data_IF_455459096431
#
_entry.id   IF_455459096431
#
_cell.length_a   1.000
_cell.length_b   1.000
_cell.length_c   1.000
_cell.angle_alpha   90.00
_cell.angle_beta   90.00
_cell.angle_gamma   90.00
#
_symmetry.space_group_name_H-M   'P 1'
#
loop_
_entity.id
_entity.type
_entity.pdbx_description
1 polymer ?
#
# COMPACT_ATOMS: atom_id res chain seq x y z
N UNK A 1 -30.11 -38.11 -12.23
CA UNK A 1 -29.48 -36.72 -12.34
C UNK A 1 -28.30 -37.57 -12.41
N UNK A 2 -27.45 -36.77 -13.34
CA UNK A 2 -25.85 -37.17 -13.08
C UNK A 2 -25.46 -36.65 -12.35
N UNK A 3 -24.67 -36.81 -11.38
CA UNK A 3 -23.39 -36.34 -10.13
C UNK A 3 -22.88 -35.57 -10.97
N UNK A 4 -22.84 -34.60 -11.16
CA UNK A 4 -21.83 -33.32 -11.42
C UNK A 4 -20.64 -33.61 -10.22
N UNK A 5 -19.73 -34.44 -10.34
CA UNK A 5 -18.02 -34.73 -9.72
C UNK A 5 -18.08 -33.28 -9.34
N UNK A 6 -17.54 -33.42 -8.19
CA UNK A 6 -16.66 -31.56 -8.24
C UNK A 6 -15.34 -31.34 -8.47
N UNK A 7 -15.15 -30.90 -9.77
CA UNK A 7 -13.86 -30.89 -9.92
C UNK A 7 -13.00 -30.39 -9.55
N UNK A 8 -11.31 -30.27 -9.50
CA UNK A 8 -10.60 -29.07 -8.85
C UNK A 8 -10.63 -27.89 -9.30
N UNK A 9 -11.08 -27.78 -10.90
CA UNK A 9 -11.19 -26.67 -11.83
C UNK A 9 -12.38 -25.64 -11.03
N UNK A 10 -13.54 -26.36 -11.16
CA UNK A 10 -14.67 -26.02 -10.27
C UNK A 10 -14.13 -25.33 -8.94
N UNK A 11 -13.88 -25.85 -7.79
CA UNK A 11 -12.96 -25.45 -7.01
C UNK A 11 -12.69 -24.22 -6.86
N UNK A 12 -11.66 -24.56 -7.87
CA UNK A 12 -10.05 -23.25 -7.86
C UNK A 12 -10.89 -22.11 -8.26
N UNK A 13 -11.80 -22.38 -9.68
CA UNK A 13 -12.81 -21.21 -9.91
C UNK A 13 -13.45 -20.08 -9.46
N UNK A 14 -14.39 -20.90 -8.21
CA UNK A 14 -14.60 -20.71 -7.01
C UNK A 14 -14.40 -19.74 -6.34
N UNK A 15 -13.30 -20.32 -5.64
CA UNK A 15 -11.88 -20.11 -4.66
C UNK A 15 -11.67 -18.89 -5.04
N UNK A 16 -11.52 -18.11 -6.53
CA UNK A 16 -10.87 -17.37 -7.05
C UNK A 16 -11.99 -16.07 -6.99
N UNK A 17 -13.47 -16.59 -7.46
CA UNK A 17 -14.55 -15.44 -7.46
C UNK A 17 -14.56 -15.01 -5.82
N UNK A 18 -14.60 -15.94 -5.36
CA UNK A 18 -14.48 -15.46 -3.88
C UNK A 18 -13.81 -15.00 -3.49
N UNK A 19 -12.18 -15.24 -3.88
CA UNK A 19 -11.13 -14.13 -3.27
C UNK A 19 -11.21 -12.75 -3.73
N UNK A 20 -12.03 -12.31 -4.97
CA UNK A 20 -12.02 -11.31 -5.55
C UNK A 20 -12.78 -10.53 -4.89
N UNK A 21 -14.15 -10.83 -4.25
CA UNK A 21 -15.03 -10.10 -4.02
C UNK A 21 -14.62 -9.78 -2.83
N UNK A 22 -14.10 -10.48 -1.61
CA UNK A 22 -13.32 -10.05 -0.70
C UNK A 22 -12.17 -9.13 -0.45
N UNK A 23 -11.91 -8.98 -1.24
CA UNK A 23 -10.53 -8.15 -1.70
C UNK A 23 -11.47 -6.67 -1.95
N UNK A 24 -10.39 -5.92 -1.27
CA UNK A 24 -11.17 -3.88 -1.18
C UNK A 24 -10.10 -3.32 -1.38
N UNK A 25 -9.01 -3.03 -1.30
CA UNK A 25 -8.03 -2.28 -1.25
C UNK A 25 -7.04 -2.80 -2.58
N UNK A 26 -7.00 -4.16 -2.55
CA UNK A 26 -6.31 -4.68 -4.14
C UNK A 26 -7.29 -4.35 -4.99
N UNK A 27 -8.65 -4.28 -4.96
CA UNK A 27 -9.56 -4.14 -6.09
C UNK A 27 -8.76 -2.41 -6.56
N UNK A 28 -8.20 -1.61 -5.81
CA UNK A 28 -8.53 -0.48 -6.32
C UNK A 28 -6.95 -0.12 -7.13
N UNK A 29 -6.40 -0.63 -6.48
CA UNK A 29 -4.90 -0.70 -7.39
C UNK A 29 -4.27 -0.88 -8.75
N UNK A 30 -3.07 -0.87 -8.81
CA UNK A 30 -2.92 -1.04 -10.72
C UNK A 30 -2.28 -2.77 -10.29
N UNK A 31 -3.63 -3.37 -11.50
CA UNK A 31 -3.31 -4.59 -11.27
C UNK A 31 -2.82 -4.55 -12.75
N UNK A 32 -2.40 -3.99 -13.94
CA UNK A 32 -1.96 -4.33 -14.94
C UNK A 32 -0.54 -4.66 -15.56
N UNK A 33 0.42 -4.49 -14.61
CA UNK A 33 1.90 -4.97 -14.90
C UNK A 33 2.03 -5.92 -15.14
N UNK A 34 1.02 -6.98 -15.08
CA UNK A 34 1.89 -8.37 -15.25
C UNK A 34 1.03 -9.55 -16.00
N UNK A 35 1.34 -9.40 -17.37
CA UNK A 35 1.01 -10.78 -17.52
C UNK A 35 1.79 -11.36 -18.15
N UNK A 36 3.02 -11.33 -17.94
CA UNK A 36 4.72 -11.87 -18.16
C UNK A 36 4.82 -12.63 -16.78
N UNK A 37 4.52 -12.17 -15.75
CA UNK A 37 4.91 -12.79 -14.04
C UNK A 37 3.74 -13.80 -14.30
N UNK A 38 2.58 -13.35 -14.79
CA UNK A 38 1.60 -14.42 -15.03
C UNK A 38 1.39 -15.54 -15.35
N UNK A 39 2.57 -16.04 -16.97
CA UNK A 39 2.22 -16.92 -17.85
C UNK A 39 3.51 -17.40 -17.62
N UNK A 40 4.72 -16.82 -17.42
CA UNK A 40 5.91 -17.81 -17.52
C UNK A 40 6.14 -18.59 -15.92
N UNK A 41 5.69 -18.45 -15.31
CA UNK A 41 6.22 -18.79 -13.77
C UNK A 41 7.23 -18.27 -13.19
N UNK A 42 7.06 -17.20 -12.67
CA UNK A 42 8.34 -16.54 -11.81
C UNK A 42 8.52 -17.01 -10.28
N UNK A 43 10.06 -16.86 -10.59
CA UNK A 43 10.84 -17.82 -9.34
C UNK A 43 10.74 -16.26 -8.24
N UNK A 44 10.72 -16.60 -7.08
CA UNK A 44 10.89 -15.92 -5.76
C UNK A 44 12.26 -15.64 -5.66
N UNK A 45 11.95 -13.77 -5.65
CA UNK A 45 13.19 -13.05 -6.02
C UNK A 45 13.29 -12.13 -7.54
N UNK A 46 12.31 -13.11 -8.30
CA UNK A 46 12.35 -12.53 -9.80
C UNK A 46 11.64 -10.98 -9.28
N UNK A 47 12.59 -10.24 -10.30
CA UNK A 47 12.28 -8.48 -10.09
C UNK A 47 11.58 -8.16 -11.33
N UNK A 48 10.49 -7.11 -11.35
CA UNK A 48 10.02 -6.17 -12.58
C UNK A 48 10.51 -4.85 -12.49
N UNK A 49 10.81 -3.97 -13.28
CA UNK A 49 11.38 -3.01 -13.26
C UNK A 49 10.36 -2.34 -13.99
N UNK A 50 9.35 -0.88 -13.18
CA UNK A 50 8.30 -0.50 -13.48
C UNK A 50 9.41 1.08 -13.89
N UNK A 51 9.06 1.47 -15.28
CA UNK A 51 9.45 2.71 -15.68
C UNK A 51 8.86 4.32 -15.12
N UNK A 52 9.08 5.33 -14.22
CA UNK A 52 8.32 6.26 -13.67
C UNK A 52 8.47 7.67 -14.58
N UNK A 53 7.83 8.17 -15.03
CA UNK A 53 7.75 9.31 -15.40
C UNK A 53 8.74 9.97 -15.55
N UNK A 54 9.10 10.33 -16.74
CA UNK A 54 10.65 11.39 -17.13
C UNK A 54 9.91 12.79 -16.87
N UNK A 55 11.04 13.51 -16.25
CA UNK A 55 10.63 14.84 -15.82
C UNK A 55 11.84 15.99 -16.18
N UNK A 56 11.48 16.59 -17.05
CA UNK A 56 12.29 17.36 -17.86
C UNK A 56 12.46 19.03 -17.07
N UNK A 57 13.61 19.93 -17.34
CA UNK A 57 13.81 21.50 -16.65
C UNK A 57 13.58 21.88 -17.95
N UNK A 58 12.49 23.09 -17.73
CA UNK A 58 12.22 24.16 -18.48
C UNK A 58 13.28 24.86 -18.27
N UNK A 59 13.69 25.32 -19.65
CA UNK A 59 15.04 26.60 -19.70
C UNK A 59 14.34 28.21 -20.23
N UNK A 60 14.64 28.72 -19.99
CA UNK A 60 13.95 30.36 -20.43
C UNK A 60 15.37 30.89 -21.30
N UNK A 61 14.92 31.56 -22.50
CA UNK A 61 15.96 31.82 -23.41
C UNK A 61 16.00 31.37 -24.73
N UNK A 62 16.73 32.03 -25.32
CA UNK A 62 16.68 31.86 -27.12
C UNK A 62 17.33 30.52 -27.27
N UNK A 63 18.65 30.36 -26.78
CA UNK A 63 19.90 29.42 -26.67
C UNK A 63 19.20 28.39 -26.26
N UNK A 64 19.46 26.82 -27.12
CA UNK A 64 18.98 25.58 -26.63
C UNK A 64 19.76 24.88 -25.73
N UNK A 65 19.20 24.53 -25.09
CA UNK A 65 20.30 23.97 -23.95
C UNK A 65 19.06 22.44 -23.69
N UNK A 66 20.30 21.35 -24.30
CA UNK A 66 20.17 19.84 -24.38
C UNK A 66 19.89 19.16 -23.14
N UNK A 67 19.22 18.39 -22.41
CA UNK A 67 19.57 17.87 -21.46
C UNK A 67 19.45 16.27 -21.36
N UNK A 68 20.15 15.30 -20.83
CA UNK A 68 20.28 14.22 -20.79
C UNK A 68 18.88 13.26 -20.15
N UNK A 69 18.42 12.54 -20.73
CA UNK A 69 17.21 11.83 -20.16
C UNK A 69 17.83 10.71 -19.75
N UNK A 70 17.14 10.98 -17.99
CA UNK A 70 17.78 9.77 -16.80
C UNK A 70 16.50 9.42 -16.73
N UNK A 71 16.15 8.17 -17.26
CA UNK A 71 15.20 7.08 -16.55
C UNK A 71 15.11 6.92 -15.47
N UNK A 72 14.24 7.15 -14.59
CA UNK A 72 13.80 6.74 -13.43
C UNK A 72 12.93 5.29 -13.75
N UNK A 73 13.21 4.45 -12.73
CA UNK A 73 12.54 2.84 -11.95
C UNK A 73 12.18 2.77 -10.77
N UNK A 74 11.62 1.98 -10.53
CA UNK A 74 11.47 1.04 -9.66
C UNK A 74 11.18 -0.24 -9.54
N UNK A 75 11.21 -0.98 -8.36
CA UNK A 75 11.12 -2.42 -8.41
C UNK A 75 10.43 -3.28 -7.79
N UNK A 76 9.56 -3.92 -8.31
CA UNK A 76 8.82 -4.78 -7.92
C UNK A 76 8.93 -6.21 -8.24
N UNK A 77 9.39 -6.83 -6.91
CA UNK A 77 9.94 -8.53 -6.36
C UNK A 77 8.99 -9.24 -5.73
N UNK A 78 8.98 -10.19 -6.74
CA UNK A 78 8.24 -11.13 -5.46
C UNK A 78 8.69 -11.81 -4.63
N UNK A 79 8.14 -11.49 -3.38
CA UNK A 79 8.53 -11.46 -2.11
C UNK A 79 7.78 -12.39 -1.37
N UNK A 80 6.81 -13.00 -1.21
CA UNK A 80 6.12 -13.55 -0.59
C UNK A 80 4.88 -14.43 -0.95
N UNK A 81 4.83 -16.04 -0.72
CA UNK A 81 4.10 -16.94 -1.32
C UNK A 81 2.84 -16.92 0.33
N UNK A 82 1.41 -16.87 0.03
CA UNK A 82 0.62 -16.96 1.01
C UNK A 82 -0.41 -18.34 0.93
N UNK A 83 -0.68 -19.13 2.16
CA UNK A 83 -1.17 -20.13 1.20
C UNK A 83 -2.29 -20.76 2.65
N UNK A 84 -3.07 -21.42 2.09
CA UNK A 84 -3.97 -22.24 3.06
C UNK A 84 -4.17 -23.52 3.05
N UNK A 85 -4.15 -23.69 4.22
CA UNK A 85 -4.58 -25.39 3.93
C UNK A 85 -6.11 -25.85 4.68
N UNK A 86 -6.60 -26.99 3.48
CA UNK A 86 -7.94 -27.59 3.87
C UNK A 86 -7.46 -29.17 4.07
N UNK A 87 -8.16 -29.72 4.60
CA UNK A 87 -8.65 -30.74 4.96
C UNK A 87 -9.63 -31.53 4.59
N UNK A 88 -9.76 -32.52 3.69
CA UNK A 88 -10.85 -32.82 3.00
C UNK A 88 -10.78 -34.37 3.22
N UNK A 89 -12.25 -34.58 3.85
CA UNK A 89 -12.73 -35.89 3.71
C UNK A 89 -13.49 -36.21 2.70
N UNK A 90 -13.30 -38.02 2.78
CA UNK A 90 -14.02 -38.44 1.17
C UNK A 90 -15.53 -38.21 1.80
N UNK A 91 -16.31 -37.65 2.11
CA UNK A 91 -17.89 -37.35 2.53
C UNK A 91 -17.80 -36.15 2.04
N UNK A 92 -17.18 -35.54 2.33
CA UNK A 92 -17.07 -33.47 1.93
C UNK A 92 -17.28 -33.69 0.24
N UNK A 93 -16.30 -34.31 -0.29
CA UNK A 93 -16.02 -34.35 -1.71
C UNK A 93 -17.67 -34.93 -2.49
N UNK A 94 -18.42 -35.36 -1.70
CA UNK A 94 -19.82 -35.59 -2.19
C UNK A 94 -20.53 -34.71 -2.00
N UNK A 95 -20.39 -33.85 -1.10
CA UNK A 95 -21.73 -32.53 -1.37
C UNK A 95 -21.60 -31.49 -2.60
N UNK A 96 -22.67 -30.88 -2.26
CA UNK A 96 -22.72 -29.85 -3.75
C UNK A 96 -21.77 -28.67 -3.60
N UNK A 97 -21.37 -28.10 -4.95
CA UNK A 97 -20.18 -27.43 -4.65
C UNK A 97 -20.79 -25.79 -3.97
N UNK A 98 -22.08 -25.52 -4.12
CA UNK A 98 -22.03 -24.63 -3.82
C UNK A 98 -22.29 -24.27 -2.11
N UNK A 99 -22.66 -25.38 -1.77
CA UNK A 99 -22.49 -26.28 -0.16
C UNK A 99 -20.63 -25.82 0.59
N UNK A 100 -20.37 -26.71 -0.50
CA UNK A 100 -18.68 -26.57 0.05
C UNK A 100 -18.30 -25.28 -0.38
N UNK A 101 -18.80 -24.62 -0.91
CA UNK A 101 -17.97 -23.30 -1.19
C UNK A 101 -18.36 -22.41 0.02
N UNK A 102 -19.72 -21.95 0.76
CA UNK A 102 -20.04 -21.64 1.12
C UNK A 102 -19.56 -22.25 2.75
N UNK A 103 -19.58 -23.19 3.08
CA UNK A 103 -19.06 -23.83 4.51
C UNK A 103 -17.70 -23.89 4.43
N UNK A 104 -16.79 -24.06 3.66
CA UNK A 104 -15.80 -24.16 3.51
C UNK A 104 -14.67 -23.64 2.86
N UNK A 105 -14.79 -22.98 1.84
CA UNK A 105 -13.69 -22.10 1.05
C UNK A 105 -14.04 -20.89 1.50
N UNK A 106 -15.23 -19.80 1.50
CA UNK A 106 -15.83 -18.69 1.90
C UNK A 106 -14.83 -18.15 3.19
N UNK A 107 -14.91 -18.96 4.23
CA UNK A 107 -14.66 -18.11 5.52
C UNK A 107 -12.81 -18.24 5.45
N UNK A 108 -12.46 -19.15 4.76
CA UNK A 108 -10.80 -19.17 4.65
C UNK A 108 -9.95 -18.24 3.58
N UNK A 109 -10.88 -18.40 2.38
CA UNK A 109 -10.36 -17.44 1.62
C UNK A 109 -10.69 -15.81 1.80
N UNK A 110 -11.68 -15.82 2.55
CA UNK A 110 -11.72 -14.15 3.42
C UNK A 110 -10.70 -13.99 4.54
N UNK A 111 -9.83 -15.02 4.84
CA UNK A 111 -8.84 -14.60 5.85
C UNK A 111 -7.32 -14.38 4.77
N UNK A 112 -7.33 -15.07 3.63
CA UNK A 112 -6.37 -14.92 3.04
C UNK A 112 -6.46 -13.74 2.03
N UNK A 113 -7.78 -12.89 1.93
CA UNK A 113 -8.13 -11.76 1.29
C UNK A 113 -7.84 -10.95 2.01
N UNK A 114 -8.07 -11.20 3.59
CA UNK A 114 -7.53 -10.12 4.13
C UNK A 114 -6.16 -10.24 4.80
N UNK A 115 -5.35 -11.10 4.16
CA UNK A 115 -3.63 -11.29 4.22
C UNK A 115 -3.19 -10.71 3.62
N UNK A 116 -3.84 -10.39 1.82
CA UNK A 116 -3.25 -10.08 0.44
C UNK A 116 -3.69 -8.33 1.36
N UNK A 117 -4.41 -7.86 1.21
CA UNK A 117 -4.96 -6.89 1.56
C UNK A 117 -4.14 -5.69 2.68
N UNK A 118 -3.93 -7.18 3.77
CA UNK A 118 -2.95 -6.26 4.61
C UNK A 118 -1.64 -5.71 4.25
N UNK A 119 -0.59 -6.50 3.31
CA UNK A 119 0.11 -6.66 2.72
C UNK A 119 0.25 -5.42 2.04
N UNK A 120 -0.92 -5.13 0.84
CA UNK A 120 -0.79 -3.86 0.41
C UNK A 120 -0.98 -2.83 1.04
N UNK A 121 -2.14 -2.93 1.77
CA UNK A 121 -1.96 -1.35 3.30
C UNK A 121 -0.38 -1.43 3.73
N UNK A 122 0.20 -2.21 3.54
CA UNK A 122 1.80 -2.03 4.52
C UNK A 122 2.95 -0.80 3.58
N UNK A 123 2.50 -0.92 2.53
CA UNK A 123 2.94 -0.14 1.64
C UNK A 123 2.85 1.33 2.04
N UNK A 124 2.58 1.76 3.21
CA UNK A 124 2.11 3.10 3.50
C UNK A 124 3.86 3.49 4.51
N UNK A 125 4.30 2.32 4.44
CA UNK A 125 5.64 2.38 5.10
C UNK A 125 6.66 3.14 3.71
N UNK A 126 6.36 2.93 2.79
CA UNK A 126 7.09 4.20 1.56
C UNK A 126 6.52 5.64 1.48
N UNK A 127 4.98 5.74 2.35
CA UNK A 127 4.34 7.09 1.51
C UNK A 127 4.80 7.95 2.71
N UNK A 128 5.95 8.88 2.38
CA UNK A 128 5.95 10.02 3.11
C UNK A 128 5.02 11.18 3.38
N UNK A 129 4.27 11.29 2.65
CA UNK A 129 3.11 12.92 2.85
C UNK A 129 1.84 11.51 3.74
N UNK A 130 1.75 12.64 5.09
CA UNK A 130 0.80 12.53 5.99
C UNK A 130 -0.38 13.90 6.29
N UNK A 131 -1.11 13.50 6.64
CA UNK A 131 -2.26 14.33 7.20
C UNK A 131 -3.37 14.19 8.91
N UNK A 132 -3.24 15.04 9.64
CA UNK A 132 -4.43 14.80 10.61
C UNK A 132 -3.24 14.65 11.40
N UNK A 133 -3.69 14.79 12.64
CA UNK A 133 -2.95 14.53 14.12
C UNK A 133 -2.26 13.03 14.83
N UNK A 134 -1.73 12.31 14.65
CA UNK A 134 -1.71 10.88 15.09
C UNK A 134 -2.52 10.77 16.23
N UNK A 135 -2.81 9.39 16.45
CA UNK A 135 -3.82 9.36 17.89
C UNK A 135 -5.38 10.05 17.95
N UNK A 136 -5.77 11.04 16.74
CA UNK A 136 -7.03 10.95 16.58
C UNK A 136 -7.71 10.40 15.82
N UNK A 137 -9.14 10.29 16.20
CA UNK A 137 -9.86 9.33 14.44
C UNK A 137 -10.48 10.63 14.41
N UNK A 138 -10.43 10.31 12.55
CA UNK A 138 -10.96 11.83 11.36
C UNK A 138 -12.28 11.60 11.83
N UNK A 139 -12.72 12.98 12.39
CA UNK A 139 -13.94 12.88 12.22
C UNK A 139 -15.00 14.14 11.03
N UNK A 140 -14.24 14.92 10.51
CA UNK A 140 -14.70 15.88 9.23
C UNK A 140 -14.07 15.22 7.85
N UNK A 141 -15.09 15.69 6.99
CA UNK A 141 -14.61 15.47 5.75
C UNK A 141 -13.31 16.82 5.65
N UNK A 142 -12.49 17.71 5.99
CA UNK A 142 -11.13 18.51 6.00
C UNK A 142 -10.09 17.07 6.57
N UNK A 143 -10.34 16.38 7.08
CA UNK A 143 -8.89 15.34 6.71
C UNK A 143 -8.71 14.45 5.39
N UNK A 144 -9.92 14.52 4.68
CA UNK A 144 -9.98 13.92 3.46
C UNK A 144 -9.72 14.95 2.32
N UNK A 145 -9.96 16.24 2.21
CA UNK A 145 -9.60 17.65 1.60
C UNK A 145 -8.20 17.87 1.82
N UNK A 146 -7.91 17.54 3.07
CA UNK A 146 -6.07 17.75 3.17
C UNK A 146 -5.64 16.87 2.57
N UNK A 147 -5.71 15.73 2.17
CA UNK A 147 -5.05 14.76 1.66
C UNK A 147 -5.07 14.86 0.29
N UNK A 148 -6.52 14.95 -0.16
CA UNK A 148 -6.23 15.61 -1.68
C UNK A 148 -5.28 17.05 -1.86
N UNK A 149 -5.54 18.04 -1.01
CA UNK A 149 -4.70 19.08 -1.73
C UNK A 149 -3.42 18.65 -1.03
N UNK A 150 -2.59 17.60 -0.66
CA UNK A 150 -1.12 17.39 -0.63
C UNK A 150 -1.09 16.22 -1.58
N UNK A 151 -1.68 15.58 -2.59
CA UNK A 151 -1.96 15.07 -3.59
C UNK A 151 -1.84 15.86 -4.88
N UNK A 152 -2.89 17.15 -4.63
CA UNK A 152 -2.59 18.23 -5.91
C UNK A 152 -1.36 18.99 -5.61
N UNK A 153 -0.93 19.58 -4.77
CA UNK A 153 0.58 19.81 -4.29
C UNK A 153 1.44 19.52 -4.55
N UNK A 154 1.66 17.78 -5.18
CA UNK A 154 2.72 16.73 -6.03
C UNK A 154 2.60 16.45 -6.51
N UNK A 155 1.04 17.15 -7.66
CA UNK A 155 0.96 17.42 -9.27
C UNK A 155 0.84 15.49 -10.11
N UNK A 156 -0.15 14.90 -8.57
CA UNK A 156 -1.08 13.35 -8.98
C UNK A 156 -2.10 13.56 -9.66
N UNK A 157 -2.26 13.52 -10.30
CA UNK A 157 -3.52 12.65 -11.56
C UNK A 157 -4.60 12.66 -10.79
N UNK A 158 -5.54 13.39 -11.07
CA UNK A 158 -6.86 13.83 -10.36
C UNK A 158 -7.60 12.81 -10.02
N UNK A 159 -8.16 11.97 -11.41
CA UNK A 159 -8.93 10.56 -11.17
C UNK A 159 -8.21 9.61 -11.82
N UNK A 160 -8.58 7.84 -11.53
CA UNK A 160 -9.42 7.67 -10.51
C UNK A 160 -8.32 7.80 -8.85
N UNK A 161 -9.07 8.67 -8.20
CA UNK A 161 -8.22 8.17 -6.40
C UNK A 161 -9.54 7.92 -5.57
N UNK A 162 -8.41 6.93 -4.96
CA UNK A 162 -9.84 6.23 -4.04
C UNK A 162 -9.41 6.62 -1.98
N UNK A 163 -10.10 5.83 -1.85
CA UNK A 163 -9.61 6.47 -0.20
C UNK A 163 -9.85 4.72 0.75
N UNK A 164 -9.00 4.35 1.18
CA UNK A 164 -9.50 2.99 2.41
C UNK A 164 -8.74 3.75 3.64
N UNK A 165 -10.09 3.58 4.67
CA UNK A 165 -10.28 3.99 6.05
C UNK A 165 -10.73 2.68 6.69
N UNK A 166 -10.41 2.82 8.34
CA UNK A 166 -10.16 1.91 8.62
C UNK A 166 -11.99 1.95 9.98
N UNK A 167 -12.59 1.08 10.36
CA UNK A 167 -14.10 1.26 10.32
C UNK A 167 -14.04 2.54 11.30
N UNK A 168 -13.59 2.98 12.63
CA UNK A 168 -13.44 3.95 13.36
C UNK A 168 -13.61 5.59 12.49
N UNK A 169 -12.55 5.83 11.92
CA UNK A 169 -12.78 6.70 11.07
C UNK A 169 -13.44 7.02 9.75
N UNK A 170 -14.51 5.63 9.09
CA UNK A 170 -15.79 5.62 8.64
C UNK A 170 -16.59 6.24 9.52
N UNK A 171 -16.75 5.62 11.02
CA UNK A 171 -18.03 6.15 11.38
C UNK A 171 -17.48 7.12 12.03
N UNK A 172 -16.91 8.25 12.38
CA UNK A 172 -16.55 9.67 12.54
C UNK A 172 -16.59 9.95 11.00
N UNK A 173 -16.22 9.61 10.25
CA UNK A 173 -16.82 11.07 8.91
C UNK A 173 -18.19 10.71 8.54
N UNK A 174 -18.65 9.41 8.81
CA UNK A 174 -20.19 9.84 8.80
C UNK A 174 -20.90 10.79 9.40
N UNK A 175 -20.79 10.10 10.87
CA UNK A 175 -20.90 11.17 11.99
C UNK A 175 -20.96 12.78 11.86
N UNK A 176 -19.90 13.12 11.51
CA UNK A 176 -19.07 14.69 10.66
C UNK A 176 -20.23 15.17 9.67
N UNK A 177 -20.68 14.34 8.84
CA UNK A 177 -21.72 14.40 7.33
C UNK A 177 -22.85 14.71 7.66
N UNK A 178 -23.44 14.36 9.29
CA UNK A 178 -25.02 14.15 9.35
C UNK A 178 -25.81 15.15 9.17
N UNK A 179 -24.99 16.55 10.19
CA UNK A 179 -25.70 17.60 9.27
C UNK A 179 -26.32 18.07 7.46
N UNK A 180 -25.34 17.34 6.89
CA UNK A 180 -25.48 17.57 4.96
C UNK A 180 -26.59 16.69 4.21
N UNK A 181 -26.93 15.30 5.29
CA UNK A 181 -28.15 14.46 4.96
C UNK A 181 -29.10 14.98 4.43
N UNK A 182 -29.65 15.35 3.32
CA UNK A 182 -30.42 15.98 2.42
C UNK A 182 -30.99 14.31 1.75
N UNK A 183 -32.18 14.12 1.15
CA UNK A 183 -32.86 13.00 1.13
C UNK A 183 -32.34 12.95 -0.90
N UNK A 184 -31.02 13.27 -0.98
CA UNK A 184 -31.01 13.11 -2.61
C UNK A 184 -30.13 11.54 -2.40
N UNK A 185 -30.91 10.97 -3.63
CA UNK A 185 -29.89 9.56 -3.79
C UNK A 185 -28.82 8.93 -3.00
N UNK A 186 -27.91 9.56 -3.49
CA UNK A 186 -26.30 9.14 -2.76
C UNK A 186 -26.30 9.40 -1.22
N UNK A 187 -26.75 10.60 -0.30
CA UNK A 187 -26.67 10.96 0.69
C UNK A 187 -27.49 9.54 1.53
N UNK A 188 -29.00 9.59 0.65
CA UNK A 188 -29.96 8.79 1.63
C UNK A 188 -28.93 7.17 1.56
N UNK A 189 -28.07 6.78 0.78
CA UNK A 189 -27.40 4.99 0.69
C UNK A 189 -26.51 5.50 1.59
N UNK A 190 -25.61 6.42 1.58
CA UNK A 190 -24.53 6.56 2.67
C UNK A 190 -25.09 6.28 4.49
N UNK A 191 -26.17 7.63 4.35
CA UNK A 191 -27.36 6.55 5.79
C UNK A 191 -27.26 5.43 5.73
N UNK A 192 -28.14 4.89 4.93
CA UNK A 192 -28.91 3.60 5.43
C UNK A 192 -27.22 2.83 5.39
N UNK A 193 -26.49 2.65 4.85
CA UNK A 193 -25.17 1.82 4.54
C UNK A 193 -24.47 2.65 5.52
N UNK A 194 -24.06 3.35 6.33
CA UNK A 194 -23.17 3.57 7.31
C UNK A 194 -21.98 3.52 5.97
N UNK A 195 -21.77 4.01 5.27
CA UNK A 195 -20.53 3.78 4.53
C UNK A 195 -20.32 5.48 3.76
N UNK A 196 -19.40 6.06 3.40
CA UNK A 196 -19.06 6.88 2.48
C UNK A 196 -19.25 7.30 0.88
N UNK A 197 -19.37 6.16 0.44
CA UNK A 197 -19.57 5.62 -0.69
C UNK A 197 -18.84 6.26 -1.69
N UNK A 198 -19.64 6.28 -3.20
CA UNK A 198 -18.89 6.94 -4.46
C UNK A 198 -18.78 7.69 -4.73
N UNK A 199 -18.03 8.78 -5.91
CA UNK A 199 -18.16 9.94 -6.40
C UNK A 199 -18.16 11.34 -4.90
N UNK A 200 -17.71 10.86 -4.04
CA UNK A 200 -17.88 12.06 -2.82
C UNK A 200 -16.06 12.58 -2.81
N UNK A 201 -16.26 13.92 -2.37
CA UNK A 201 -14.84 14.57 -2.06
C UNK A 201 -13.97 14.93 -3.01
N UNK A 202 -14.64 14.47 -4.54
CA UNK A 202 -13.45 14.13 -5.64
C UNK A 202 -12.71 12.82 -5.59
N UNK A 203 -12.97 11.64 -4.79
CA UNK A 203 -12.73 10.74 -5.06
C UNK A 203 -13.48 9.95 -5.00
N UNK A 204 -13.42 8.83 -6.08
CA UNK A 204 -13.65 8.08 -6.94
C UNK A 204 -14.71 6.85 -5.94
N UNK A 205 -14.07 6.18 -5.00
CA UNK A 205 -14.72 5.29 -3.86
C UNK A 205 -13.93 5.76 -2.79
N UNK A 206 -14.60 5.39 -1.65
CA UNK A 206 -14.19 5.63 -0.26
C UNK A 206 -14.93 4.47 0.16
N UNK A 207 -13.90 3.34 0.58
CA UNK A 207 -13.87 1.97 1.24
C UNK A 207 -13.39 1.93 2.41
N UNK A 208 -14.20 1.07 3.31
CA UNK A 208 -14.20 0.83 4.87
C UNK A 208 -13.34 -0.56 4.89
N UNK A 209 -12.02 -0.92 5.40
CA UNK A 209 -11.12 -2.08 5.55
C UNK A 209 -11.01 -2.50 6.98
N UNK A 210 -11.28 -3.24 7.53
CA UNK A 210 -10.32 -4.20 8.67
C UNK A 210 -9.23 -4.40 8.73
N UNK A 211 -8.45 -4.45 7.39
CA UNK A 211 -7.16 -4.54 7.56
C UNK A 211 -6.40 -3.54 6.86
N UNK A 212 -6.44 -2.36 6.99
CA UNK A 212 -5.62 -1.49 7.44
C UNK A 212 -4.66 -1.88 8.64
N UNK A 213 -3.47 -1.29 8.09
CA UNK A 213 -2.30 -1.63 9.46
C UNK A 213 -2.54 -0.52 10.41
N UNK A 214 -1.74 -1.19 11.43
CA UNK A 214 -1.36 0.14 12.57
C UNK A 214 -0.02 0.56 12.50
N UNK A 215 0.20 1.50 12.92
CA UNK A 215 1.83 1.80 12.27
C UNK A 215 2.27 2.07 13.84
N UNK A 216 3.22 1.42 14.43
CA UNK A 216 4.21 1.71 16.03
C UNK A 216 5.09 2.13 15.71
N UNK A 217 4.97 3.70 16.16
CA UNK A 217 6.32 4.83 16.31
C UNK A 217 7.64 4.02 16.83
N UNK A 218 8.87 4.73 16.61
CA UNK A 218 10.09 3.89 17.41
C UNK A 218 9.85 4.90 18.57
N UNK A 219 10.50 4.39 19.88
CA UNK A 219 11.13 4.70 20.87
C UNK A 219 12.01 5.80 20.79
N UNK A 220 11.71 6.33 20.34
CA UNK A 220 12.50 8.16 19.95
C UNK A 220 11.95 8.88 20.75
N UNK A 221 12.80 9.53 21.84
CA UNK A 221 12.54 10.68 22.69
C UNK A 221 13.66 12.02 22.72
N UNK A 222 13.01 12.90 22.78
CA UNK A 222 14.06 14.03 23.28
C UNK A 222 13.71 14.83 22.04
N UNK A 223 14.37 15.82 21.80
CA UNK A 223 14.69 16.64 20.80
C UNK A 223 15.86 15.99 19.45
N UNK A 224 15.43 16.23 18.23
CA UNK A 224 16.30 15.88 17.41
C UNK A 224 16.61 16.78 16.07
N UNK A 225 17.74 16.77 15.96
CA UNK A 225 18.35 17.56 15.32
C UNK A 225 18.87 16.84 14.00
N UNK A 226 19.45 17.73 12.58
CA UNK A 226 20.56 16.74 11.80
C UNK A 226 21.40 16.82 11.73
N UNK A 227 22.62 15.83 12.06
CA UNK A 227 23.88 15.94 12.72
C UNK A 227 24.79 16.60 11.53
N UNK A 228 24.67 15.93 10.17
CA UNK A 228 25.56 16.64 9.23
C UNK A 228 25.31 17.64 7.92
N UNK A 229 25.30 18.06 7.07
CA UNK A 229 24.78 19.06 6.58
C UNK A 229 24.53 18.03 5.08
N UNK A 230 23.10 18.29 4.53
CA UNK A 230 22.81 17.62 3.14
C UNK A 230 23.62 18.49 2.01
N UNK A 231 24.40 18.14 1.08
CA UNK A 231 24.63 18.91 0.37
C UNK A 231 25.02 17.95 -1.11
N UNK A 232 24.51 16.35 -1.19
CA UNK A 232 24.60 16.00 -2.50
C UNK A 232 23.32 15.30 -3.11
N UNK A 233 22.68 15.78 -4.63
CA UNK A 233 21.71 15.54 -4.92
C UNK A 233 20.97 14.10 -5.03
N UNK A 234 20.32 13.72 -4.63
CA UNK A 234 19.36 12.67 -4.72
C UNK A 234 20.16 11.79 -3.13
N UNK A 235 20.62 12.46 -2.30
CA UNK A 235 20.78 12.02 -0.99
C UNK A 235 19.30 11.11 -0.36
N UNK A 236 19.45 9.91 -0.48
CA UNK A 236 18.11 9.38 0.33
C UNK A 236 18.79 8.80 1.54
N UNK A 237 19.43 9.02 1.86
CA UNK A 237 19.66 8.89 3.28
C UNK A 237 20.53 10.27 4.45
N UNK A 238 20.18 10.31 5.32
CA UNK A 238 20.11 11.31 6.77
C UNK A 238 20.75 11.04 8.01
N UNK A 239 21.54 11.82 8.52
CA UNK A 239 22.24 11.38 10.12
C UNK A 239 21.22 12.12 10.95
N UNK A 240 20.64 12.06 12.31
CA UNK A 240 20.29 12.65 13.23
C UNK A 240 20.79 12.36 14.22
N UNK A 241 20.51 13.29 15.44
CA UNK A 241 20.53 13.25 16.46
C UNK A 241 19.81 11.87 17.52
N UNK A 242 20.40 11.04 17.86
CA UNK A 242 19.58 9.98 18.51
C UNK A 242 20.17 10.13 20.18
N UNK A 243 19.81 9.44 21.35
CA UNK A 243 19.81 9.23 22.60
C UNK A 243 20.07 7.52 22.33
N UNK A 244 20.92 7.27 23.27
CA UNK A 244 20.93 5.80 24.08
C UNK A 244 20.76 4.67 22.95
N UNK A 245 19.56 3.73 23.13
CA UNK A 245 19.26 2.80 22.38
C UNK A 245 18.37 2.78 21.55
N UNK A 246 17.91 4.11 21.57
CA UNK A 246 16.15 4.52 20.72
C UNK A 246 16.33 4.03 19.42
N UNK A 247 14.91 3.83 19.02
CA UNK A 247 14.63 3.51 18.11
C UNK A 247 13.89 4.10 16.86
N UNK A 248 13.74 4.15 15.45
CA UNK A 248 13.24 4.62 14.65
C UNK A 248 12.31 3.41 13.53
N UNK A 249 11.34 3.46 13.75
CA UNK A 249 10.46 2.44 12.88
C UNK A 249 10.67 2.83 11.35
N UNK A 250 9.95 2.10 10.71
CA UNK A 250 10.03 1.89 9.10
C UNK A 250 8.69 2.70 9.16
N UNK A 251 8.60 3.55 8.59
CA UNK A 251 7.17 4.43 8.32
C UNK A 251 6.97 5.85 9.32
N UNK A 252 8.07 5.96 10.18
CA UNK A 252 7.98 6.52 10.49
C UNK A 252 8.11 8.03 10.08
N UNK A 253 6.85 9.29 10.05
CA UNK A 253 7.10 10.58 9.07
C UNK A 253 7.50 11.59 9.84
N UNK A 254 8.58 12.41 9.39
CA UNK A 254 9.46 13.62 10.13
C UNK A 254 9.12 15.00 8.97
N UNK A 255 9.63 15.61 9.69
CA UNK A 255 9.93 17.28 8.95
C UNK A 255 11.29 17.74 9.80
N UNK A 256 11.65 18.49 8.55
CA UNK A 256 12.76 19.12 8.98
C UNK A 256 12.40 20.77 8.98
N UNK A 257 13.12 21.40 10.00
CA UNK A 257 13.01 22.60 9.67
C UNK A 257 13.67 23.69 8.58
N UNK A 258 12.77 24.60 8.27
CA UNK A 258 13.50 25.30 6.87
C UNK A 258 13.54 24.49 5.62
N UNK A 259 12.92 23.25 5.69
CA UNK A 259 13.11 22.67 4.13
C UNK A 259 11.90 22.48 4.07
N UNK A 260 11.32 22.78 2.25
CA UNK A 260 10.33 23.00 2.29
C UNK A 260 9.59 22.21 1.19
N UNK A 261 8.52 21.60 0.96
CA UNK A 261 7.95 20.86 -0.15
C UNK A 261 8.08 21.87 -1.64
N UNK A 262 8.36 21.42 -2.85
CA UNK A 262 8.46 22.08 -4.17
C UNK A 262 7.11 21.12 -4.90
N UNK A 263 6.56 21.75 -5.09
CA UNK A 263 5.54 21.85 -6.57
C UNK A 263 6.53 21.03 -7.90
N UNK A 264 6.42 19.43 -8.60
CA UNK A 264 7.09 18.92 -9.00
C UNK A 264 7.19 19.43 -10.35
N UNK A 265 6.21 20.01 -11.00
CA UNK A 265 6.12 20.87 -11.97
C UNK A 265 6.47 22.22 -11.87
N UNK A 266 6.38 23.02 -11.28
CA UNK A 266 6.48 24.54 -11.26
C UNK A 266 8.33 24.80 -10.40
N UNK A 267 8.89 23.84 -9.19
CA UNK A 267 9.85 23.81 -8.82
C UNK A 267 10.00 24.74 -7.70
N UNK A 268 8.38 25.67 -7.66
CA UNK A 268 8.22 26.56 -6.30
C UNK A 268 8.03 26.21 -5.21
N UNK A 269 8.75 26.12 -4.19
CA UNK A 269 7.99 26.19 -2.73
C UNK A 269 6.90 26.02 -2.74
N UNK A 270 5.92 25.21 -2.07
CA UNK A 270 4.71 25.45 -1.32
C UNK A 270 4.28 25.69 -0.30
N UNK A 271 5.33 26.38 -0.03
CA UNK A 271 5.37 27.12 1.89
C UNK A 271 5.06 26.13 2.55
N UNK A 272 5.07 24.69 2.37
CA UNK A 272 4.62 23.58 3.96
C UNK A 272 6.04 23.18 3.50
N UNK A 273 6.25 22.59 4.80
CA UNK A 273 7.44 22.09 5.59
C UNK A 273 7.59 20.35 4.96
N UNK A 274 8.53 19.43 3.83
CA UNK A 274 9.05 18.57 3.16
C UNK A 274 8.47 17.50 4.28
N UNK A 275 7.78 16.71 4.42
CA UNK A 275 7.30 15.42 4.74
C UNK A 275 8.60 14.07 4.56
N UNK A 276 9.36 13.50 5.49
CA UNK A 276 10.18 12.69 4.79
C UNK A 276 9.58 11.26 5.58
N UNK A 277 9.82 10.39 4.85
CA UNK A 277 9.17 8.78 5.85
C UNK A 277 10.46 7.86 5.58
N UNK A 278 10.90 7.28 7.01
CA UNK A 278 11.91 6.39 7.00
C UNK A 278 11.59 5.02 6.69
N UNK A 279 12.32 4.49 5.61
CA UNK A 279 12.00 3.37 5.13
C UNK A 279 12.84 1.85 5.58
N UNK A 280 13.58 2.10 6.31
CA UNK A 280 14.11 1.06 7.18
C UNK A 280 14.48 1.69 8.67
N UNK A 281 13.91 0.39 9.16
CA UNK A 281 13.67 0.58 10.53
C UNK A 281 15.59 1.08 11.19
N UNK A 282 15.56 2.03 12.02
CA UNK A 282 17.27 2.64 12.36
C UNK A 282 17.27 2.39 13.86
N UNK A 283 18.86 2.15 14.43
CA UNK A 283 19.01 2.33 15.99
C UNK A 283 19.97 3.33 16.40
N UNK A 284 19.66 3.98 17.43
CA UNK A 284 20.87 4.83 17.97
C UNK A 284 21.96 4.48 18.55
N UNK A 285 22.76 4.82 17.81
CA UNK A 285 24.62 4.67 18.58
C UNK A 285 25.50 5.49 18.78
N UNK A 286 26.05 5.95 19.23
CA UNK A 286 26.89 6.60 20.09
C UNK A 286 26.32 8.29 20.26
N UNK A 287 25.22 8.27 20.43
CA UNK A 287 24.22 9.53 19.98
C UNK A 287 23.57 10.14 18.92
N UNK A 288 23.76 8.95 17.99
CA UNK A 288 23.26 9.82 16.17
C UNK A 288 22.73 8.47 15.60
N UNK A 289 21.25 8.58 15.22
CA UNK A 289 20.91 7.41 13.82
C UNK A 289 21.57 7.36 13.12
N UNK A 290 22.59 7.24 12.60
CA UNK A 290 23.12 6.93 11.05
C UNK A 290 22.59 6.29 9.95
N UNK A 291 23.26 7.28 8.97
CA UNK A 291 22.50 6.89 7.19
C UNK A 291 21.13 6.17 7.47
N UNK A 292 20.16 6.83 7.81
CA UNK A 292 18.47 7.02 8.32
C UNK A 292 18.02 6.82 6.79
N UNK A 293 17.92 5.89 6.02
CA UNK A 293 17.03 5.54 4.95
C UNK A 293 15.68 6.46 4.86
N UNK A 294 15.67 7.47 3.97
CA UNK A 294 14.45 8.27 3.66
C UNK A 294 13.76 7.81 2.36
N UNK A 295 12.27 8.40 2.37
CA UNK A 295 11.83 8.86 0.58
C UNK A 295 10.81 10.38 1.54
N UNK A 296 10.84 11.15 0.31
CA UNK A 296 11.75 10.97 -0.86
C UNK A 296 13.21 11.16 -1.02
N UNK A 297 14.02 11.05 -1.79
CA UNK A 297 15.51 11.69 -1.86
C UNK A 297 15.08 13.13 -2.08
N UNK A 298 16.62 13.44 -1.57
CA UNK A 298 16.69 15.26 -1.38
C UNK A 298 17.05 15.32 -2.31
N UNK A 299 16.25 16.35 -3.76
CA UNK A 299 16.62 17.04 -4.96
C UNK A 299 16.20 18.75 -4.47
N UNK A 300 16.75 19.74 -4.57
CA UNK A 300 16.98 21.01 -4.58
C UNK A 300 15.96 21.31 -6.08
N UNK A 301 15.42 22.38 -5.88
CA UNK A 301 14.74 23.15 -7.26
C UNK A 301 15.92 23.42 -8.40
N UNK A 302 17.34 23.34 -8.47
CA UNK A 302 18.05 22.69 -9.93
C UNK A 302 17.72 21.50 -10.24
N UNK A 303 17.16 20.54 -9.59
CA UNK A 303 17.09 19.25 -9.94
C UNK A 303 15.60 19.10 -10.97
N UNK A 304 16.05 18.09 -12.05
CA UNK A 304 14.37 18.11 -12.49
C UNK A 304 13.31 17.56 -11.92
N UNK A 305 14.39 16.39 -11.01
CA UNK A 305 13.67 15.74 -9.69
C UNK A 305 13.49 16.45 -8.58
N UNK A 306 13.25 17.77 -8.38
CA UNK A 306 13.24 18.70 -7.02
C UNK A 306 12.03 18.29 -6.37
N UNK A 307 12.29 17.65 -4.71
CA UNK A 307 11.57 17.95 -3.66
C UNK A 307 11.80 18.26 -2.78
N UNK A 308 12.78 19.27 -2.68
CA UNK A 308 12.58 20.14 -1.37
C UNK A 308 13.59 21.76 -2.10
N UNK A 309 13.07 22.69 -1.72
CA UNK A 309 13.44 24.12 -2.25
C UNK A 309 15.16 24.59 -1.62
N UNK A 310 15.73 23.90 -0.52
CA UNK A 310 16.77 23.61 0.45
C UNK A 310 17.72 22.66 0.90
N UNK A 311 18.87 22.38 0.87
CA UNK A 311 19.18 21.05 1.62
C UNK A 311 19.20 21.11 3.30
N UNK A 312 18.66 20.21 3.51
CA UNK A 312 18.43 19.95 5.32
C UNK A 312 20.32 20.92 5.58
N UNK A 313 20.61 21.64 6.53
CA UNK A 313 21.54 21.89 7.30
C UNK A 313 21.86 21.33 8.27
N UNK A 314 22.99 20.98 8.98
CA UNK A 314 23.30 20.61 10.48
C UNK A 314 22.56 21.68 11.54
N UNK A 315 22.20 20.86 12.41
CA UNK A 315 21.25 21.60 13.24
C UNK A 315 20.35 22.19 13.26
N UNK A 316 19.79 21.70 11.99
CA UNK A 316 18.22 21.97 11.29
C UNK A 316 17.36 20.83 12.29
N UNK A 317 16.21 21.29 13.01
CA UNK A 317 14.82 20.80 13.98
C UNK A 317 14.72 19.54 13.12
N UNK A 318 14.98 18.05 14.05
CA UNK A 318 13.78 17.22 13.05
C UNK A 318 12.55 17.24 14.08
N UNK A 319 11.16 17.13 13.47
CA UNK A 319 10.36 17.21 14.03
C UNK A 319 9.76 15.53 13.63
N UNK A 320 9.33 14.48 14.58
CA UNK A 320 8.64 13.30 14.36
C UNK A 320 6.95 13.52 13.96
N UNK A 321 6.32 13.15 13.51
CA UNK A 321 5.01 13.14 14.10
C UNK A 321 4.63 12.01 14.44
N UNK A 322 3.66 12.44 15.45
CA UNK A 322 3.20 11.33 16.41
C UNK A 322 3.86 10.83 17.95
N UNK A 323 3.27 10.41 18.48
CA UNK A 323 4.40 10.27 20.30
C UNK A 323 5.27 8.90 19.71
N UNK A 324 6.19 8.75 20.88
CA UNK A 324 6.97 7.93 20.57
C UNK A 324 6.29 6.29 21.12
N UNK A 325 6.63 5.31 20.58
CA UNK A 325 6.25 4.02 21.09
C UNK A 325 5.03 3.89 21.46
N UNK A 326 4.09 4.31 20.42
CA UNK A 326 2.31 4.20 20.21
C UNK A 326 1.68 3.94 18.88
N UNK A 327 1.12 3.11 18.94
CA UNK A 327 -0.05 2.87 17.82
C UNK A 327 -0.98 3.56 16.95
N UNK A 328 -0.65 4.03 16.01
CA UNK A 328 -2.14 5.19 15.20
C UNK A 328 -2.52 3.75 13.97
N UNK A 329 -3.83 4.04 13.83
CA UNK A 329 -4.23 3.55 11.94
C UNK A 329 -3.58 4.18 11.09
N UNK A 330 -3.18 3.49 9.70
CA UNK A 330 -2.40 4.09 8.78
C UNK A 330 -3.77 4.13 7.86
N UNK A 331 -4.84 5.11 7.55
CA UNK A 331 -5.27 5.17 6.50
C UNK A 331 -5.11 5.65 5.29
N UNK A 332 -5.68 5.11 4.10
CA UNK A 332 -4.72 5.51 2.93
C UNK A 332 -6.08 6.38 1.78
N UNK A 333 -5.39 7.63 1.33
CA UNK A 333 -5.96 8.23 0.49
C UNK A 333 -4.69 8.19 -0.84
N UNK A 334 -5.36 7.66 -1.86
CA UNK A 334 -4.47 7.09 -2.96
C UNK A 334 -4.82 7.34 -4.60
N UNK A 335 -4.00 7.30 -5.53
CA UNK A 335 -4.08 7.00 -7.18
C UNK A 335 -4.10 5.93 -7.29
N UNK A 336 -4.85 5.41 -8.43
CA UNK A 336 -4.41 3.99 -8.36
C UNK A 336 -3.72 3.43 -9.11
N UNK A 337 -2.71 4.18 -9.59
CA UNK A 337 -1.59 4.35 -10.12
C UNK A 337 0.13 3.98 -9.11
N UNK A 338 -0.63 4.77 -7.88
CA UNK A 338 0.51 4.70 -6.69
C UNK A 338 0.82 3.62 -6.13
N UNK A 339 0.14 2.46 -6.50
CA UNK A 339 0.46 1.37 -5.72
C UNK A 339 0.02 -0.01 -7.01
N UNK A 340 0.99 -0.73 -7.28
CA UNK A 340 1.53 -2.01 -8.36
C UNK A 340 1.19 -3.00 -7.57
N UNK A 341 0.11 -3.52 -7.73
CA UNK A 341 -0.02 -5.08 -7.17
C UNK A 341 -0.14 -6.09 -8.31
N UNK A 342 0.82 -7.05 -8.27
CA UNK A 342 1.25 -8.15 -9.12
C UNK A 342 1.31 -9.56 -8.25
N UNK A 343 0.97 -10.97 -8.89
CA UNK A 343 0.84 -12.14 -8.53
C UNK A 343 1.61 -12.70 -9.34
N UNK A 344 2.25 -14.27 -9.00
CA UNK A 344 2.50 -14.61 -9.95
C UNK A 344 2.28 -15.91 -10.12
N UNK A 345 2.30 -16.86 -11.45
CA UNK A 345 2.45 -17.95 -11.46
C UNK A 345 3.16 -19.28 -10.90
N UNK A 346 2.54 -19.79 -10.02
CA UNK A 346 2.94 -20.89 -9.59
C UNK A 346 2.92 -22.07 -10.62
N UNK A 347 4.15 -22.85 -10.67
CA UNK A 347 4.48 -24.19 -11.16
C UNK A 347 3.36 -25.25 -10.23
N UNK A 348 2.63 -25.72 -11.63
CA UNK A 348 1.45 -26.79 -10.99
C UNK A 348 2.65 -28.05 -10.62
N UNK A 349 2.66 -28.80 -9.49
CA UNK A 349 3.48 -30.10 -9.28
C UNK A 349 3.34 -31.24 -9.94
N UNK A 350 4.33 -32.13 -10.70
CA UNK A 350 3.69 -33.28 -11.09
C UNK A 350 3.73 -34.50 -9.86
N UNK A 351 3.27 -35.48 -10.57
CA UNK A 351 2.82 -36.66 -9.55
C UNK A 351 1.97 -36.48 -8.17
N UNK A 352 1.34 -35.13 -8.05
CA UNK A 352 0.20 -34.89 -6.98
C UNK A 352 -1.34 -35.92 -7.71
N UNK A 353 -2.37 -35.58 -6.91
CA UNK A 353 -3.26 -36.34 -6.88
C UNK A 353 -4.45 -35.14 -7.95
N UNK A 354 -4.32 -34.29 -7.37
CA UNK A 354 -4.70 -33.23 -8.08
C UNK A 354 -4.13 -31.54 -8.36
N UNK A 355 -4.31 -31.13 -9.06
CA UNK A 355 -3.92 -29.78 -9.08
C UNK A 355 -4.14 -28.50 -10.15
N UNK A 356 -4.84 -27.55 -9.93
CA UNK A 356 -5.42 -26.42 -10.92
C UNK A 356 -4.98 -25.01 -10.28
N UNK A 357 -4.43 -24.36 -11.37
CA UNK A 357 -4.37 -23.00 -11.55
C UNK A 357 -5.11 -22.22 -12.40
N UNK A 358 -5.69 -21.11 -11.62
CA UNK A 358 -6.69 -20.26 -12.57
C UNK A 358 -6.16 -18.81 -12.34
N UNK A 359 -5.94 -18.22 -13.59
CA UNK A 359 -5.91 -16.61 -13.07
C UNK A 359 -7.13 -15.66 -13.98
N UNK A 360 -7.29 -14.60 -13.08
CA UNK A 360 -8.25 -14.06 -13.20
C UNK A 360 -8.16 -12.73 -12.75
N UNK A 361 -8.35 -11.78 -13.42
CA UNK A 361 -8.26 -9.82 -13.29
C UNK A 361 -6.72 -9.68 -12.70
N UNK A 362 -6.05 -10.36 -13.10
CA UNK A 362 -3.99 -10.24 -12.41
C UNK A 362 -3.92 -11.15 -11.15
N UNK A 363 -4.95 -11.82 -11.05
CA UNK A 363 -4.85 -12.48 -9.63
C UNK A 363 -5.04 -14.18 -10.02
N UNK A 364 -3.60 -15.04 -9.70
CA UNK A 364 -3.23 -16.07 -10.18
C UNK A 364 -3.48 -16.66 -8.62
N UNK A 365 -4.64 -17.95 -8.57
CA UNK A 365 -4.35 -19.25 -7.86
C UNK A 365 -4.44 -20.41 -7.86
N UNK A 366 -3.38 -20.83 -7.47
CA UNK A 366 -3.00 -22.72 -7.12
C UNK A 366 -3.69 -23.41 -6.42
N UNK A 367 -4.49 -24.16 -6.75
CA UNK A 367 -5.08 -25.12 -5.75
C UNK A 367 -4.09 -26.75 -5.59
N UNK A 368 -3.74 -26.98 -5.01
CA UNK A 368 -3.06 -28.48 -4.87
C UNK A 368 -3.85 -29.59 -3.97
N UNK A 369 -3.88 -30.68 -4.36
CA UNK A 369 -4.21 -31.73 -3.26
C UNK A 369 -3.78 -32.85 -3.60
N UNK A 370 -3.47 -33.94 -2.43
CA UNK A 370 -2.66 -34.89 -2.51
C UNK A 370 -2.69 -35.79 -1.37
N UNK A 371 -3.45 -36.99 -1.66
CA UNK A 371 -3.81 -37.98 -0.91
C UNK A 371 -2.38 -38.62 0.38
N UNK A 372 -2.91 -38.20 1.59
CA UNK A 372 -1.79 -38.84 2.86
C UNK A 372 -2.61 -40.05 3.06
N UNK A 373 -1.95 -41.37 2.48
CA UNK A 373 -2.48 -42.72 2.92
C UNK A 373 -2.02 -43.08 4.22
N UNK A 374 -1.03 -42.69 4.67
CA UNK A 374 -0.66 -42.80 6.25
C UNK A 374 -1.77 -42.58 7.30
N UNK A 375 -2.23 -40.88 6.28
CA UNK A 375 -3.74 -40.86 8.18
C UNK A 375 -5.04 -40.71 6.91
N UNK A 376 -5.14 -41.29 5.94
CA UNK A 376 -6.30 -41.53 5.34
C UNK A 376 -6.79 -39.90 4.92
N UNK A 377 -6.14 -38.64 5.17
CA UNK A 377 -6.28 -37.72 5.05
C UNK A 377 -6.11 -37.15 3.33
N UNK A 378 -6.73 -36.48 2.78
CA UNK A 378 -6.49 -35.43 1.52
C UNK A 378 -6.25 -34.23 1.65
N UNK A 379 -5.25 -33.28 2.35
CA UNK A 379 -4.62 -32.23 2.17
C UNK A 379 -4.80 -31.68 0.94
N UNK A 380 -5.33 -30.19 0.94
CA UNK A 380 -5.44 -29.53 0.15
C UNK A 380 -5.02 -28.43 0.17
N UNK A 381 -4.26 -27.52 -0.51
CA UNK A 381 -3.63 -26.08 -0.12
C UNK A 381 -3.92 -25.36 -1.20
N UNK A 382 -4.43 -24.12 -0.74
CA UNK A 382 -4.69 -22.83 -2.13
C UNK A 382 -3.59 -21.78 -1.71
N UNK A 383 -2.80 -21.38 -2.70
CA UNK A 383 -1.52 -20.84 -2.81
C UNK A 383 -2.15 -19.30 -3.56
N UNK A 384 -1.01 -18.35 -3.06
CA UNK A 384 -1.27 -17.04 -4.35
C UNK A 384 0.45 -16.71 -3.81
N UNK A 385 1.03 -16.19 -4.92
CA UNK A 385 2.54 -15.80 -5.02
C UNK A 385 2.49 -14.20 -5.38
#
# INVERSE_FOLDING_TARGET
MANSLLTIDMITRKALEILENNLVITRTVNRQYDDSFAVEGAKIGSTLRIRLPDRALVTDGAALQVQDDNEQFTTLTVSSQKHIGVNFTSAELTMQLDDFAERVLKPRISQLASSIDADVANSYKSIFQSVGTPGTTPATSLVLLQAQQKLNESAAVMSPRYATVNPAANAGLVEGLKGLFNPVNTISRQFKNGLMGEGVLGLEEINMSQSIKQHTTGSRTGAHTVTTTVSTQGQATINITGTGSQTIAAGDVFTIASVFAVNPQTRESTGSLQQFVVTEANTASGGAYTSVKISPAIYTSANALATVDSFPQSSAVVTFLGSASTQYPQNLVYHKDAISFATADLLLPQGVDMASRQVHNGISLRVVRQSDINNARMPCRIDVL
#
